data_IF_687245521298
#
_entry.id   IF_687245521298
#
_cell.length_a   1.000
_cell.length_b   1.000
_cell.length_c   1.000
_cell.angle_alpha   90.00
_cell.angle_beta   90.00
_cell.angle_gamma   90.00
#
_symmetry.space_group_name_H-M   'P 1'
#
loop_
_entity.id
_entity.type
_entity.pdbx_description
1 polymer ?
#
# COMPACT_ATOMS: atom_id res chain seq x y z
N UNK A 1 22.44 -8.62 -9.53
CA UNK A 1 21.93 -10.20 -9.20
C UNK A 1 20.01 -9.04 -9.18
N UNK A 2 19.25 -10.29 -9.74
CA UNK A 2 17.77 -9.80 -9.75
C UNK A 2 17.39 -10.33 -9.09
N UNK A 3 16.06 -9.75 -8.09
CA UNK A 3 15.09 -10.08 -7.46
C UNK A 3 13.71 -9.79 -7.58
N UNK A 4 12.74 -11.16 -7.33
CA UNK A 4 11.79 -11.23 -7.23
C UNK A 4 10.79 -11.21 -5.97
N UNK A 5 9.75 -10.05 -5.10
CA UNK A 5 9.79 -10.34 -4.03
C UNK A 5 8.23 -10.76 -3.96
N UNK A 6 7.56 -11.77 -3.26
CA UNK A 6 6.66 -11.71 -3.11
C UNK A 6 5.78 -10.94 -1.75
N UNK A 7 4.59 -10.17 -2.29
CA UNK A 7 4.28 -9.69 -0.98
C UNK A 7 3.69 -10.38 0.12
N UNK A 8 2.85 -11.75 -0.45
CA UNK A 8 2.72 -12.99 0.42
C UNK A 8 1.98 -14.07 -0.71
N UNK A 9 1.69 -15.13 0.12
CA UNK A 9 1.23 -16.25 -0.53
C UNK A 9 -0.29 -16.47 -1.48
N UNK A 10 -1.15 -14.93 -1.31
CA UNK A 10 -2.41 -15.47 -1.96
C UNK A 10 -1.81 -15.57 -3.62
N UNK A 11 -3.31 -15.89 -4.17
CA UNK A 11 -2.86 -16.80 -5.42
C UNK A 11 -2.61 -15.00 -6.59
N UNK A 12 -3.24 -13.75 -6.50
CA UNK A 12 -3.16 -12.83 -7.09
C UNK A 12 -1.33 -12.28 -7.11
N UNK A 13 -0.93 -12.72 -5.93
CA UNK A 13 0.54 -12.42 -5.53
C UNK A 13 1.98 -12.71 -5.53
N UNK A 14 1.60 -14.47 -5.93
CA UNK A 14 2.35 -15.64 -6.20
C UNK A 14 2.69 -15.94 -7.66
N UNK A 15 2.26 -15.41 -8.80
CA UNK A 15 2.37 -15.07 -9.81
C UNK A 15 2.85 -16.18 -10.18
N UNK A 16 3.89 -16.25 -11.06
CA UNK A 16 5.17 -17.08 -11.65
C UNK A 16 6.42 -17.02 -11.65
N UNK A 17 7.01 -17.00 -10.37
CA UNK A 17 8.30 -16.73 -10.05
C UNK A 17 9.37 -17.74 -11.16
N UNK A 18 8.74 -18.99 -11.38
CA UNK A 18 9.57 -19.80 -13.01
C UNK A 18 9.69 -19.32 -13.94
N UNK A 19 9.16 -17.74 -14.08
CA UNK A 19 9.53 -17.37 -15.25
C UNK A 19 10.63 -16.37 -15.40
N UNK A 20 11.49 -16.00 -14.71
CA UNK A 20 12.54 -15.14 -14.16
C UNK A 20 13.72 -16.69 -14.18
N UNK A 21 14.92 -15.54 -14.65
CA UNK A 21 15.93 -16.29 -14.81
C UNK A 21 16.40 -16.97 -13.06
N UNK A 22 16.74 -18.37 -12.86
CA UNK A 22 17.28 -18.91 -11.78
C UNK A 22 18.01 -17.98 -10.89
N UNK A 23 18.65 -17.50 -11.90
CA UNK A 23 19.66 -16.16 -10.73
C UNK A 23 18.75 -14.87 -10.37
N UNK A 24 17.76 -15.15 -10.20
CA UNK A 24 16.87 -13.97 -9.37
C UNK A 24 16.57 -14.40 -8.23
N UNK A 25 16.48 -13.79 -6.63
CA UNK A 25 16.08 -14.62 -6.27
C UNK A 25 15.19 -14.37 -5.45
N UNK A 26 14.72 -15.56 -4.96
CA UNK A 26 12.93 -15.51 -4.33
C UNK A 26 13.21 -14.82 -3.04
N UNK A 27 12.31 -13.51 -2.83
CA UNK A 27 12.25 -13.04 -1.42
C UNK A 27 10.95 -12.87 -0.80
N UNK A 28 10.83 -13.37 0.27
CA UNK A 28 9.66 -13.82 0.91
C UNK A 28 9.84 -13.62 3.01
N UNK A 29 8.23 -13.45 3.21
CA UNK A 29 8.30 -13.04 4.60
C UNK A 29 8.61 -13.85 6.16
N UNK A 30 8.49 -13.73 7.12
CA UNK A 30 8.83 -14.77 8.08
C UNK A 30 7.86 -15.93 8.23
N UNK A 31 7.94 -17.21 8.36
CA UNK A 31 7.29 -18.35 8.58
C UNK A 31 6.84 -18.76 7.19
N UNK A 32 7.17 -18.32 5.92
CA UNK A 32 6.96 -18.75 4.61
C UNK A 32 6.88 -19.92 4.75
N UNK A 33 8.74 -20.34 4.65
CA UNK A 33 9.39 -21.94 4.42
C UNK A 33 8.45 -23.30 4.96
N UNK A 34 8.84 -22.47 6.12
CA UNK A 34 7.85 -23.67 7.28
C UNK A 34 6.32 -24.09 6.79
N UNK A 35 5.53 -22.61 6.32
CA UNK A 35 4.71 -23.11 6.34
C UNK A 35 4.06 -23.77 4.67
N UNK A 36 5.09 -23.21 3.81
CA UNK A 36 4.62 -23.05 2.53
C UNK A 36 5.64 -24.00 1.57
N UNK A 37 6.74 -25.05 2.03
CA UNK A 37 7.72 -25.57 1.51
C UNK A 37 7.56 -27.02 2.23
N UNK A 38 7.56 -28.43 1.57
CA UNK A 38 7.78 -28.31 -0.14
C UNK A 38 6.11 -27.74 -1.11
N UNK A 39 6.99 -27.15 -2.05
CA UNK A 39 5.65 -26.93 -2.74
C UNK A 39 4.92 -27.74 -3.70
N UNK A 40 4.09 -27.51 -3.99
CA UNK A 40 3.10 -28.69 -5.27
C UNK A 40 4.24 -28.90 -6.15
N UNK A 41 3.94 -29.83 -6.64
CA UNK A 41 3.12 -30.84 -6.30
C UNK A 41 3.62 -32.04 -5.04
N UNK A 42 4.71 -32.26 -4.26
CA UNK A 42 4.84 -32.21 -3.29
C UNK A 42 4.50 -32.40 -2.40
N UNK A 43 4.20 -31.25 -1.66
CA UNK A 43 3.17 -31.19 -0.95
C UNK A 43 1.26 -30.52 -1.50
N UNK A 44 0.49 -31.50 -1.52
CA UNK A 44 -0.84 -31.14 -2.42
C UNK A 44 -1.58 -30.17 -1.93
N UNK A 45 -1.35 -29.77 -0.71
CA UNK A 45 -2.26 -28.03 -0.30
C UNK A 45 -1.02 -27.29 -0.53
N UNK A 46 -0.34 -27.49 -0.65
CA UNK A 46 0.80 -25.83 -0.91
C UNK A 46 -0.10 -25.20 -1.76
N UNK A 47 0.23 -23.70 -1.87
CA UNK A 47 -0.62 -22.62 -2.39
C UNK A 47 0.90 -22.12 -3.35
N UNK A 48 1.85 -22.61 -2.99
CA UNK A 48 3.17 -22.37 -3.61
C UNK A 48 3.58 -23.47 -4.64
N UNK A 49 4.31 -23.34 -5.82
CA UNK A 49 4.66 -24.26 -6.90
C UNK A 49 6.32 -24.71 -6.03
N UNK A 50 6.49 -25.86 -6.35
CA UNK A 50 8.18 -26.18 -6.36
C UNK A 50 8.47 -25.93 -7.37
N UNK A 51 8.33 -25.74 -8.77
CA UNK A 51 9.08 -25.13 -9.66
C UNK A 51 9.22 -23.60 -9.78
N UNK A 52 8.24 -22.82 -8.39
CA UNK A 52 8.74 -21.35 -8.38
C UNK A 52 9.88 -21.30 -7.65
N UNK A 53 10.32 -22.23 -7.33
CA UNK A 53 11.51 -22.04 -6.00
C UNK A 53 12.47 -22.86 -6.56
N UNK A 54 12.26 -23.65 -7.44
CA UNK A 54 13.51 -24.75 -8.14
C UNK A 54 14.58 -23.96 -8.68
N UNK A 55 15.58 -23.88 -8.37
CA UNK A 55 17.39 -23.55 -8.94
C UNK A 55 17.10 -22.33 -8.57
N UNK A 56 16.26 -22.01 -7.79
CA UNK A 56 16.86 -20.49 -7.43
C UNK A 56 16.83 -20.14 -5.50
N UNK A 57 17.65 -19.34 -5.44
CA UNK A 57 17.39 -18.68 -3.67
C UNK A 57 16.08 -18.54 -3.27
N UNK A 58 15.57 -18.99 -2.72
CA UNK A 58 14.59 -18.73 -1.66
C UNK A 58 15.31 -17.86 -0.38
N UNK A 59 15.06 -16.76 -0.01
CA UNK A 59 15.57 -15.73 0.86
C UNK A 59 14.19 -15.91 2.08
N UNK A 60 14.12 -16.51 3.39
CA UNK A 60 13.20 -15.95 3.82
C UNK A 60 13.61 -14.59 4.63
N UNK A 61 13.02 -13.70 5.10
CA UNK A 61 13.73 -12.89 5.82
C UNK A 61 13.15 -12.56 7.42
N UNK A 62 14.41 -12.11 7.78
CA UNK A 62 14.63 -12.49 9.72
C UNK A 62 14.87 -11.46 10.17
N UNK A 63 13.76 -10.62 10.41
CA UNK A 63 13.66 -9.39 11.27
C UNK A 63 13.80 -9.27 12.59
N UNK A 64 14.04 -10.66 13.39
CA UNK A 64 14.53 -10.85 14.67
C UNK A 64 15.85 -10.26 14.83
N UNK A 65 16.69 -10.31 13.64
CA UNK A 65 18.18 -9.59 12.96
C UNK A 65 18.06 -7.70 12.67
N UNK A 66 17.12 -7.55 12.51
CA UNK A 66 17.26 -6.36 11.95
C UNK A 66 17.37 -5.20 13.13
N UNK A 67 17.63 -4.36 13.04
CA UNK A 67 18.68 -3.24 13.71
C UNK A 67 17.87 -2.12 13.34
N UNK A 68 16.79 -1.76 12.20
CA UNK A 68 16.69 -1.02 11.52
C UNK A 68 14.96 -1.00 11.64
N UNK A 69 14.28 0.28 12.10
CA UNK A 69 12.59 0.52 12.09
C UNK A 69 12.56 1.83 11.20
N UNK A 70 11.65 1.73 10.22
CA UNK A 70 10.97 2.59 9.33
C UNK A 70 9.78 2.50 9.81
N UNK A 71 9.01 3.98 9.86
CA UNK A 71 7.91 3.99 10.48
C UNK A 71 7.04 2.74 11.52
N UNK A 72 8.01 2.29 12.34
CA UNK A 72 7.90 1.39 13.28
C UNK A 72 7.76 0.06 13.03
N UNK A 73 8.02 -0.57 11.59
CA UNK A 73 7.83 -1.31 11.02
C UNK A 73 9.81 -1.92 10.75
N UNK A 74 10.01 -3.25 11.74
CA UNK A 74 11.35 -3.94 11.19
C UNK A 74 11.51 -3.69 9.73
N UNK A 75 12.78 -3.39 9.03
CA UNK A 75 13.51 -2.84 7.98
C UNK A 75 14.59 -3.84 7.95
N UNK A 76 14.71 -4.44 6.60
CA UNK A 76 15.40 -4.71 5.98
C UNK A 76 16.28 -4.31 4.46
N UNK A 77 17.16 -3.83 4.28
CA UNK A 77 17.95 -3.24 3.75
C UNK A 77 18.96 -4.29 2.94
N UNK A 78 17.59 -4.53 1.44
CA UNK A 78 18.32 -5.56 0.59
C UNK A 78 19.98 -5.71 0.21
N UNK A 79 20.21 -4.78 -0.37
CA UNK A 79 21.18 -4.14 -1.49
C UNK A 79 22.05 -3.38 0.08
N UNK A 80 22.00 -3.04 0.78
CA UNK A 80 22.62 -2.57 1.78
C UNK A 80 23.36 -0.91 1.19
N UNK A 81 22.46 -0.43 0.57
CA UNK A 81 22.89 1.00 -0.05
C UNK A 81 21.65 1.58 -0.10
N UNK A 82 20.61 1.49 0.66
CA UNK A 82 19.23 2.22 1.14
C UNK A 82 18.54 2.45 -0.15
N UNK A 83 18.77 1.47 -1.17
CA UNK A 83 17.87 1.94 -2.40
C UNK A 83 16.65 0.76 -1.96
N UNK A 84 16.61 -0.25 -1.70
CA UNK A 84 15.34 -1.05 -1.37
C UNK A 84 15.59 -2.15 0.25
N UNK A 85 14.51 -1.23 0.84
CA UNK A 85 14.07 -1.81 2.18
C UNK A 85 12.94 -2.90 1.87
N UNK A 86 12.90 -4.01 2.50
CA UNK A 86 11.76 -4.57 3.20
C UNK A 86 10.93 -4.15 4.45
N UNK A 87 9.86 -4.88 4.72
CA UNK A 87 9.65 -4.41 5.88
C UNK A 87 8.94 -5.43 6.46
N UNK A 88 8.41 -5.45 7.51
CA UNK A 88 7.98 -6.49 8.32
C UNK A 88 6.21 -6.08 8.26
N UNK A 89 5.38 -6.35 8.09
CA UNK A 89 3.83 -6.18 7.63
C UNK A 89 2.75 -7.21 7.91
N UNK A 90 2.86 -7.94 9.43
CA UNK A 90 2.18 -8.47 9.54
C UNK A 90 0.28 -8.28 9.76
N UNK A 91 -0.32 -9.35 9.24
CA UNK A 91 -1.76 -9.21 9.66
C UNK A 91 -2.51 -9.33 8.39
N UNK A 92 -2.52 -9.35 7.19
CA UNK A 92 -3.27 -9.80 6.06
C UNK A 92 -3.18 -11.55 5.82
N UNK A 93 -1.47 -11.61 5.37
CA UNK A 93 -1.25 -13.15 5.53
C UNK A 93 -0.12 -13.24 6.39
N UNK A 94 0.11 -14.79 6.30
CA UNK A 94 1.43 -15.04 7.14
C UNK A 94 2.73 -14.85 6.16
N UNK A 95 3.77 -14.31 6.66
CA UNK A 95 4.82 -13.28 5.82
C UNK A 95 4.57 -12.47 5.16
N UNK A 96 3.56 -11.62 5.62
CA UNK A 96 2.57 -10.54 4.16
C UNK A 96 4.43 -9.60 4.97
N UNK A 97 4.97 -8.85 3.91
CA UNK A 97 5.94 -7.95 3.52
C UNK A 97 5.81 -6.70 2.88
N UNK A 98 5.91 -5.37 3.40
CA UNK A 98 5.58 -4.27 2.61
C UNK A 98 7.42 -3.95 1.99
N UNK A 99 7.33 -3.31 0.94
CA UNK A 99 8.87 -2.69 0.25
C UNK A 99 8.85 -1.10 0.42
N UNK A 100 10.09 -0.48 0.48
CA UNK A 100 10.27 0.86 0.50
C UNK A 100 11.18 1.10 -0.33
N UNK A 101 10.95 1.67 -1.65
CA UNK A 101 11.65 1.54 -2.55
C UNK A 101 12.29 3.34 -3.10
N UNK A 102 13.32 3.71 -2.49
CA UNK A 102 14.20 4.95 -3.33
C UNK A 102 13.66 5.16 -5.12
N UNK A 103 13.34 6.37 -5.22
CA UNK A 103 12.77 6.27 -6.62
C UNK A 103 13.82 7.88 -7.20
N UNK A 104 13.79 8.64 -6.71
CA UNK A 104 15.16 9.88 -6.62
C UNK A 104 16.38 10.12 -5.68
N UNK A 105 17.54 10.38 -6.02
CA UNK A 105 18.32 11.18 -5.05
C UNK A 105 18.50 12.45 -5.33
N UNK A 106 18.81 13.47 -4.12
CA UNK A 106 18.61 14.65 -4.07
C UNK A 106 17.91 15.61 -5.15
N UNK A 107 16.39 15.74 -4.19
CA UNK A 107 16.06 14.83 -2.66
C UNK A 107 16.17 13.26 -2.62
N UNK A 108 16.14 12.42 -1.76
CA UNK A 108 15.63 11.42 -1.96
C UNK A 108 14.24 11.24 -1.63
N UNK A 109 13.25 11.03 -2.63
CA UNK A 109 12.12 10.51 -3.03
C UNK A 109 11.89 8.94 -2.85
N UNK A 110 10.72 8.37 -2.43
CA UNK A 110 10.48 6.98 -2.14
C UNK A 110 9.22 6.86 -2.15
N UNK A 111 8.78 5.58 -3.09
CA UNK A 111 7.66 4.72 -2.61
C UNK A 111 7.33 4.14 -1.93
N UNK A 112 6.37 3.58 -1.46
CA UNK A 112 5.92 2.93 -0.06
C UNK A 112 5.13 2.01 -1.18
N UNK A 113 5.46 0.75 -0.81
CA UNK A 113 4.65 -0.33 -1.57
C UNK A 113 3.68 -1.23 -0.17
N UNK A 114 2.63 -1.45 -0.15
CA UNK A 114 2.11 -1.81 0.53
C UNK A 114 1.82 -3.00 0.35
N UNK A 115 1.79 -3.49 -0.97
CA UNK A 115 1.12 -4.77 -0.83
C UNK A 115 -0.31 -4.68 -0.83
N UNK A 116 -0.90 -5.59 0.09
CA UNK A 116 -1.89 -5.80 1.09
C UNK A 116 -2.33 -5.65 1.93
N UNK A 117 -1.26 -4.88 2.68
CA UNK A 117 -1.33 -4.26 3.64
C UNK A 117 -2.93 -3.28 3.79
N UNK A 118 -2.92 -2.35 2.96
CA UNK A 118 -4.19 -1.75 2.49
C UNK A 118 -4.90 -2.19 0.83
N UNK A 119 -5.76 -2.79 0.89
CA UNK A 119 -6.96 -3.03 -0.25
C UNK A 119 -7.46 -1.71 -0.22
N UNK A 120 -7.98 -0.69 0.18
CA UNK A 120 -8.58 0.33 -0.20
C UNK A 120 -7.85 1.54 0.51
N UNK A 121 -7.95 2.63 -0.53
CA UNK A 121 -7.18 4.20 0.49
C UNK A 121 -8.03 4.74 1.96
N UNK A 122 -9.09 4.26 1.70
CA UNK A 122 -10.65 4.37 2.71
C UNK A 122 -9.89 3.68 3.93
N UNK A 123 -8.99 2.35 4.00
CA UNK A 123 -8.96 2.19 5.10
C UNK A 123 -7.35 3.14 5.68
N UNK A 124 -6.78 3.55 4.96
CA UNK A 124 -5.59 4.14 5.02
C UNK A 124 -5.95 5.53 5.75
N UNK A 125 -6.95 6.46 4.95
CA UNK A 125 -7.07 7.79 5.10
C UNK A 125 -8.93 7.91 5.68
N UNK A 126 -9.11 9.31 5.99
CA UNK A 126 -7.70 9.88 6.52
C UNK A 126 -7.04 9.51 7.59
N UNK A 127 -5.96 10.10 8.61
CA UNK A 127 -5.38 9.68 9.51
C UNK A 127 -5.12 10.66 10.82
N UNK A 128 -4.47 10.86 11.68
CA UNK A 128 -4.08 11.64 12.33
C UNK A 128 -3.12 12.62 12.30
N UNK A 129 -2.39 12.12 11.42
CA UNK A 129 -1.13 12.72 10.67
C UNK A 129 -1.37 13.54 9.39
N UNK A 130 -2.07 12.60 8.70
CA UNK A 130 -2.64 13.03 7.66
C UNK A 130 -4.30 13.44 7.66
N UNK A 131 -5.36 14.64 8.03
CA UNK A 131 -6.70 14.71 8.08
C UNK A 131 -7.35 15.31 6.97
N UNK A 132 -8.24 14.88 6.82
CA UNK A 132 -8.44 15.29 5.47
C UNK A 132 -8.80 16.76 4.89
N UNK A 133 -8.34 16.94 4.20
CA UNK A 133 -8.28 18.99 4.06
C UNK A 133 -9.54 19.63 4.03
N UNK A 134 -9.83 20.80 3.87
CA UNK A 134 -10.83 21.67 4.00
C UNK A 134 -11.46 21.98 2.24
N UNK A 135 -9.99 21.80 1.54
CA UNK A 135 -10.13 21.95 0.32
C UNK A 135 -9.45 20.93 -0.70
N UNK A 136 -9.91 20.47 -1.70
CA UNK A 136 -9.15 19.05 -2.49
C UNK A 136 -8.89 20.00 -4.01
N UNK A 137 -8.02 20.00 -4.66
CA UNK A 137 -8.09 20.12 -6.03
C UNK A 137 -6.93 19.29 -6.91
N UNK A 138 -7.02 19.01 -7.65
CA UNK A 138 -8.13 19.58 -8.82
C UNK A 138 -9.51 18.77 -7.40
N UNK A 139 -10.54 19.01 -8.40
CA UNK A 139 -11.73 18.27 -7.66
C UNK A 139 -12.11 16.79 -7.73
N UNK A 140 -12.30 15.88 -6.98
CA UNK A 140 -12.35 14.42 -7.24
C UNK A 140 -13.46 14.00 -8.10
N UNK A 141 -14.46 14.62 -7.93
CA UNK A 141 -15.83 14.53 -8.25
C UNK A 141 -16.09 14.81 -9.57
N UNK A 142 -15.48 15.53 -10.12
CA UNK A 142 -15.58 16.24 -11.45
C UNK A 142 -14.43 15.68 -12.68
N UNK A 143 -14.83 15.79 -13.72
CA UNK A 143 -13.64 15.31 -14.97
C UNK A 143 -12.74 16.45 -14.86
N UNK A 144 -11.61 16.36 -14.92
CA UNK A 144 -10.00 17.58 -14.95
C UNK A 144 -10.30 18.60 -15.44
N UNK A 145 -11.76 18.80 -16.70
CA UNK A 145 -11.25 19.69 -17.39
C UNK A 145 -12.74 20.93 -16.75
N UNK A 146 -13.44 20.92 -15.64
CA UNK A 146 -14.22 21.79 -14.80
C UNK A 146 -13.45 22.38 -13.17
N UNK A 147 -12.65 22.36 -12.88
CA UNK A 147 -11.61 22.64 -12.10
C UNK A 147 -12.07 23.80 -10.83
N UNK A 148 -12.96 23.61 -10.10
CA UNK A 148 -13.43 24.26 -8.98
C UNK A 148 -12.62 23.35 -7.98
N UNK A 149 -12.50 24.12 -6.74
CA UNK A 149 -12.23 23.58 -5.62
C UNK A 149 -13.37 22.47 -4.63
N UNK A 150 -13.03 21.63 -4.58
CA UNK A 150 -13.94 20.54 -3.98
C UNK A 150 -13.67 20.83 -1.88
N UNK A 151 -14.81 20.86 -1.43
CA UNK A 151 -14.84 21.30 0.28
C UNK A 151 -15.40 20.29 0.77
N UNK A 152 -14.93 18.97 0.73
CA UNK A 152 -15.54 17.75 1.41
C UNK A 152 -15.22 17.95 2.84
N UNK A 153 -14.02 18.70 3.15
CA UNK A 153 -13.70 18.13 4.59
C UNK A 153 -14.73 18.38 6.22
N UNK A 154 -15.62 19.45 5.68
CA UNK A 154 -16.98 19.31 6.90
C UNK A 154 -18.15 18.24 6.59
N UNK A 155 -18.45 17.52 5.75
CA UNK A 155 -19.61 16.53 4.88
C UNK A 155 -18.95 15.61 5.50
N UNK A 156 -17.62 14.89 5.16
CA UNK A 156 -17.12 13.17 5.78
C UNK A 156 -16.39 13.70 7.14
N UNK A 157 -16.07 14.58 7.82
CA UNK A 157 -15.95 14.12 8.82
C UNK A 157 -17.34 14.01 9.89
N UNK A 158 -18.45 14.98 9.03
CA UNK A 158 -19.78 14.89 9.99
C UNK A 158 -20.40 13.22 9.71
N UNK A 159 -19.72 12.55 8.77
CA UNK A 159 -20.14 11.29 7.99
C UNK A 159 -19.25 10.47 9.08
N UNK A 160 -18.05 10.93 9.57
CA UNK A 160 -17.66 10.00 10.48
C UNK A 160 -18.12 10.28 12.05
N UNK A 161 -18.60 11.35 12.30
CA UNK A 161 -19.04 11.60 13.79
C UNK A 161 -20.36 10.88 13.86
N UNK A 162 -21.34 11.21 12.61
CA UNK A 162 -22.22 10.34 12.30
C UNK A 162 -22.17 8.78 12.78
N UNK A 163 -21.35 8.00 12.37
CA UNK A 163 -20.70 6.84 12.55
C UNK A 163 -19.95 6.13 13.97
N UNK A 164 -20.26 7.31 14.94
CA UNK A 164 -19.56 6.98 15.97
C UNK A 164 -17.81 7.13 16.01
N UNK A 165 -17.11 7.29 15.03
CA UNK A 165 -16.13 7.66 14.96
C UNK A 165 -15.37 8.67 15.00
N UNK A 166 -13.94 9.01 15.56
CA UNK A 166 -13.87 10.50 15.60
C UNK A 166 -12.96 10.82 14.33
N UNK A 167 -13.19 11.97 14.30
CA UNK A 167 -11.96 12.60 12.93
C UNK A 167 -11.09 12.54 13.20
N UNK A 168 -10.48 12.54 11.59
CA UNK A 168 -9.27 11.96 11.44
C UNK A 168 -8.81 10.21 11.87
N UNK A 169 -9.94 9.62 12.07
CA UNK A 169 -9.44 8.22 11.31
C UNK A 169 -9.81 7.56 10.15
N UNK A 170 -9.40 6.43 9.86
CA UNK A 170 -9.86 5.99 8.65
C UNK A 170 -11.52 5.60 8.99
N UNK A 171 -11.68 6.03 7.13
CA UNK A 171 -12.99 6.03 6.64
C UNK A 171 -13.24 4.55 7.08
N UNK A 172 -12.43 3.47 6.66
CA UNK A 172 -12.90 2.04 6.58
C UNK A 172 -11.88 1.28 7.96
N UNK A 173 -12.17 0.09 8.35
CA UNK A 173 -11.20 -0.93 8.86
C UNK A 173 -11.41 -2.38 8.11
N UNK A 174 -10.29 -2.86 8.37
CA UNK A 174 -10.00 -3.99 6.99
C UNK A 174 -10.60 -5.42 8.05
N UNK A 175 -11.40 -5.49 6.90
CA UNK A 175 -12.09 -6.70 7.21
C UNK A 175 -11.96 -8.50 7.35
N UNK A 176 -10.65 -8.59 6.40
CA UNK A 176 -10.08 -9.46 5.87
C UNK A 176 -8.68 -9.37 6.42
N UNK A 177 -8.15 -10.42 6.80
CA UNK A 177 -6.66 -10.57 7.07
C UNK A 177 -6.70 -11.98 8.23
N UNK A 178 -5.61 -12.80 7.65
CA UNK A 178 -5.03 -13.35 8.87
C UNK A 178 -5.32 -13.20 10.16
N UNK A 179 -4.83 -11.90 10.81
CA UNK A 179 -4.96 -11.22 12.16
C UNK A 179 -5.47 -10.47 11.43
N UNK A 180 -7.07 -9.16 12.05
CA UNK A 180 -7.06 -7.88 11.97
C UNK A 180 -6.57 -7.40 12.79
N UNK A 181 -6.34 -7.20 13.78
CA UNK A 181 -5.76 -6.11 14.75
C UNK A 181 -4.05 -6.42 14.32
N UNK A 182 -3.55 -7.11 13.78
CA UNK A 182 -2.31 -6.83 13.20
C UNK A 182 -2.46 -6.22 12.40
N UNK A 183 -3.22 -6.70 11.24
CA UNK A 183 -3.65 -5.78 10.12
C UNK A 183 -3.98 -3.90 10.62
N UNK A 184 -4.43 -3.94 11.67
CA UNK A 184 -4.74 -2.83 12.28
C UNK A 184 -3.61 -1.84 12.37
N UNK A 185 -3.06 -2.27 12.97
CA UNK A 185 -1.63 -1.68 13.45
C UNK A 185 -0.50 -1.99 12.54
N UNK A 186 -0.45 -2.56 11.71
CA UNK A 186 0.42 -2.32 10.36
C UNK A 186 -0.52 -0.79 9.47
N UNK A 187 -1.58 -1.24 9.23
CA UNK A 187 -2.30 0.23 8.01
C UNK A 187 -1.60 1.75 9.71
N UNK A 188 -1.83 1.80 10.76
CA UNK A 188 -1.69 2.74 11.50
C UNK A 188 -0.05 3.06 11.50
N UNK A 189 0.99 1.93 11.13
CA UNK A 189 2.43 2.23 10.89
C UNK A 189 2.42 2.75 9.53
N UNK A 190 1.64 2.57 8.73
CA UNK A 190 2.24 3.01 7.42
C UNK A 190 1.49 4.42 7.44
N UNK A 191 0.21 4.71 7.84
CA UNK A 191 -0.16 6.41 8.35
C UNK A 191 0.93 7.50 8.64
N UNK A 192 2.19 6.60 9.27
CA UNK A 192 3.49 7.57 9.37
C UNK A 192 3.65 7.74 8.94
N UNK A 193 4.16 6.85 7.51
CA UNK A 193 4.88 7.14 6.42
C UNK A 193 3.80 7.92 5.00
N UNK A 194 2.66 7.36 5.07
CA UNK A 194 1.78 8.61 4.46
C UNK A 194 1.43 10.05 4.66
N UNK A 195 1.84 10.38 5.72
CA UNK A 195 1.97 11.94 5.95
C UNK A 195 3.38 12.39 5.36
N UNK A 196 4.14 11.84 5.23
CA UNK A 196 5.59 12.27 4.66
C UNK A 196 5.46 12.74 3.16
N UNK A 197 5.68 14.27 3.00
CA UNK A 197 5.63 14.79 1.44
C UNK A 197 6.90 14.13 0.91
N UNK A 198 7.60 13.42 0.99
CA UNK A 198 8.86 12.50 -0.04
C UNK A 198 8.09 10.92 0.12
N UNK A 199 7.50 10.59 0.54
CA UNK A 199 7.15 8.95 0.70
C UNK A 199 5.49 8.99 -0.25
N UNK A 200 5.44 8.33 -1.31
CA UNK A 200 4.14 7.61 -1.90
C UNK A 200 3.95 6.34 -1.76
N UNK A 201 2.71 6.22 -0.71
CA UNK A 201 2.39 5.30 -0.41
C UNK A 201 1.50 4.25 -1.92
N UNK A 202 1.77 3.35 -2.04
CA UNK A 202 0.97 2.53 -3.14
C UNK A 202 0.53 1.37 -2.82
N UNK A 203 -0.55 0.91 -3.28
CA UNK A 203 -0.89 -0.37 -2.76
C UNK A 203 -1.51 -1.59 -3.81
N UNK A 204 -2.04 -2.38 -3.83
CA UNK A 204 -2.42 -4.04 -4.83
C UNK A 204 -3.30 -3.81 -5.89
N UNK A 205 -4.57 -3.26 -4.78
CA UNK A 205 -5.70 -3.07 -5.14
C UNK A 205 -5.87 -1.59 -5.45
N UNK A 206 -5.31 -0.56 -5.49
CA UNK A 206 -5.50 0.92 -5.98
C UNK A 206 -6.07 0.92 -7.30
N UNK A 207 -7.26 1.61 -8.02
CA UNK A 207 -8.34 1.53 -8.49
C UNK A 207 -7.59 2.98 -9.33
N UNK A 208 -7.36 4.32 -8.40
CA UNK A 208 -7.33 5.61 -8.61
C UNK A 208 -5.71 6.04 -8.79
N UNK A 209 -4.91 5.62 -8.36
CA UNK A 209 -3.21 5.69 -8.49
C UNK A 209 -3.11 5.26 -9.80
N UNK A 210 -3.39 3.95 -10.43
CA UNK A 210 -3.18 3.56 -12.12
C UNK A 210 -3.86 4.67 -13.49
N UNK A 211 -4.55 5.70 -12.65
CA UNK A 211 -5.54 6.58 -13.83
C UNK A 211 -4.51 8.15 -13.71
N UNK A 212 -3.42 8.13 -12.77
CA UNK A 212 -2.39 9.09 -12.92
C UNK A 212 -1.43 9.17 -13.01
N UNK A 213 -0.45 7.67 -12.86
CA UNK A 213 0.22 7.09 -12.90
C UNK A 213 0.87 6.85 -14.27
N UNK A 214 2.39 6.78 -14.67
CA UNK A 214 2.77 6.40 -15.88
C UNK A 214 3.20 5.01 -15.66
N UNK A 215 2.29 4.21 -16.82
CA UNK A 215 3.36 2.20 -16.89
C UNK A 215 4.38 2.50 -17.09
N UNK A 216 5.07 1.21 -16.61
CA UNK A 216 5.65 0.19 -17.57
C UNK A 216 5.70 0.17 -19.36
N UNK A 217 6.64 0.90 -20.01
CA UNK A 217 7.85 0.96 -20.16
C UNK A 217 8.49 2.04 -19.00
N UNK A 218 7.87 3.19 -18.88
CA UNK A 218 8.15 4.68 -18.24
C UNK A 218 8.35 4.09 -16.40
N UNK A 219 9.05 4.94 -15.93
CA UNK A 219 9.86 4.95 -14.73
C UNK A 219 8.85 5.75 -13.97
N UNK A 220 8.23 5.67 -12.49
CA UNK A 220 7.88 6.13 -11.87
C UNK A 220 8.64 7.16 -10.69
N UNK A 221 9.89 7.31 -10.99
CA UNK A 221 11.15 8.28 -11.01
C UNK A 221 10.48 9.47 -10.89
N UNK A 222 10.68 10.74 -10.05
CA UNK A 222 10.34 11.90 -10.31
C UNK A 222 8.43 12.22 -9.68
N UNK A 223 7.77 11.07 -9.67
CA UNK A 223 6.70 11.24 -9.23
C UNK A 223 6.51 12.44 -8.73
N UNK A 224 6.90 12.93 -7.59
CA UNK A 224 6.97 14.20 -6.55
C UNK A 224 6.96 15.58 -8.04
N UNK A 225 8.19 15.68 -8.52
CA UNK A 225 8.00 16.54 -9.56
C UNK A 225 6.30 16.70 -10.31
N UNK A 226 6.14 15.25 -10.74
CA UNK A 226 5.03 15.52 -11.11
C UNK A 226 4.24 15.15 -10.63
N UNK A 227 3.81 15.87 -9.18
CA UNK A 227 2.44 15.79 -8.60
C UNK A 227 1.53 14.93 -8.16
N UNK A 228 2.11 13.56 -9.07
CA UNK A 228 1.54 12.03 -8.81
C UNK A 228 0.94 11.78 -7.39
N UNK A 229 1.26 11.95 -6.28
CA UNK A 229 1.12 11.18 -5.27
C UNK A 229 0.02 12.26 -4.54
N UNK A 230 0.04 13.15 -4.73
CA UNK A 230 -1.03 14.40 -4.70
C UNK A 230 -2.01 14.21 -5.60
N UNK A 231 -2.06 14.22 -6.87
CA UNK A 231 -3.10 13.48 -7.40
C UNK A 231 -4.34 12.25 -6.88
N UNK A 232 -2.72 11.12 -6.81
CA UNK A 232 -3.57 10.21 -6.37
C UNK A 232 -3.78 10.20 -4.92
N UNK A 233 -3.50 10.89 -3.91
CA UNK A 233 -4.01 10.81 -2.51
C UNK A 233 -5.16 10.94 -2.21
N UNK A 234 -6.09 11.63 -2.77
CA UNK A 234 -7.61 12.01 -2.44
C UNK A 234 -8.48 11.26 -3.43
N UNK A 235 -7.71 11.25 -4.73
CA UNK A 235 -9.34 10.62 -5.46
C UNK A 235 -10.24 9.58 -5.30
N UNK A 236 -9.84 8.51 -4.39
CA UNK A 236 -10.71 7.73 -3.56
C UNK A 236 -11.69 8.29 -4.06
N UNK A 237 -11.83 9.76 -2.74
CA UNK A 237 -13.17 10.22 -2.52
C UNK A 237 -14.31 10.14 -3.81
N UNK A 238 -13.54 10.31 -5.43
CA UNK A 238 -15.21 9.61 -5.81
C UNK A 238 -15.77 8.57 -5.29
N UNK A 239 -14.85 7.16 -5.05
CA UNK A 239 -16.19 6.27 -4.50
C UNK A 239 -17.29 6.69 -3.64
N UNK A 240 -17.34 7.96 -3.04
CA UNK A 240 -18.08 8.69 -1.78
C UNK A 240 -18.78 9.45 -2.65
N UNK A 241 -18.57 9.30 -4.13
CA UNK A 241 -19.69 10.50 -4.49
C UNK A 241 -21.15 10.68 -4.48
N UNK A 242 -22.29 9.74 -4.54
CA UNK A 242 -23.49 9.48 -4.10
C UNK A 242 -23.41 9.85 -2.87
N UNK A 243 -22.63 9.14 -2.26
CA UNK A 243 -23.46 9.95 -0.38
C UNK A 243 -23.08 11.51 -0.34
N UNK A 244 -21.71 11.75 -1.09
CA UNK A 244 -21.69 13.51 -1.08
C UNK A 244 -22.70 14.53 -2.08
N UNK A 245 -23.03 13.39 -2.69
CA UNK A 245 -24.25 14.97 -3.59
C UNK A 245 -25.62 14.71 -2.87
N UNK A 246 -25.84 13.37 -1.94
CA UNK A 246 -27.34 13.60 -1.39
C UNK A 246 -26.67 14.38 -0.30
N UNK A 247 -25.87 14.66 0.47
CA UNK A 247 -25.85 15.26 1.71
C UNK A 247 -25.60 17.07 1.49
N UNK A 248 -24.83 17.07 0.08
CA UNK A 248 -24.96 18.40 -0.47
C UNK A 248 -26.43 19.31 -0.71
N UNK A 249 -27.18 18.50 -1.54
CA UNK A 249 -28.39 18.73 -1.34
C UNK A 249 -29.58 19.32 -0.23
N UNK A 250 -29.43 18.03 0.62
CA UNK A 250 -30.10 18.60 1.85
C UNK A 250 -29.35 19.58 2.58
N UNK A 251 -28.30 20.62 2.68
CA UNK A 251 -27.87 21.68 3.02
C UNK A 251 -28.40 22.82 2.32
N UNK A 252 -28.44 22.51 0.98
CA UNK A 252 -28.72 23.64 0.20
C UNK A 252 -30.15 23.67 0.48
N UNK A 253 -31.06 22.92 0.82
CA UNK A 253 -32.81 23.01 1.06
C UNK A 253 -32.72 23.40 2.71
N UNK A 254 -32.16 23.88 3.59
CA UNK A 254 -32.14 24.07 4.90
C UNK A 254 -31.67 25.61 5.06
#
# INVERSE_FOLDING_TARGET
>A
MGITSTSHWHWDHIGAPSTFPTTTDLVVGPGFKDAFCPGYPARKDSPILESDCRGRRLIEIDFSKSCLDIGQMKAHDYFGDGSFYILDAPGHALGHICALVRTTSSPDTFVFLAGDAIHHAAELRPSTYLPIPSSISPNPLTPLDLAGSFCPGHILDDLQSSRGIEPGQAFLNPLLGLSVPDAISTIRKVQELDCSGNIFVLFSHDTHAPKVIDFFPKSINHWKEKGWAHLAKWSFLQDFEQYIKSSVMQDGES
#
